data_IF_263898944404
#
_entry.id   IF_263898944404
#
_cell.length_a   1.000
_cell.length_b   1.000
_cell.length_c   1.000
_cell.angle_alpha   90.00
_cell.angle_beta   90.00
_cell.angle_gamma   90.00
#
_symmetry.space_group_name_H-M   'P 1'
#
loop_
_entity.id
_entity.type
_entity.pdbx_description
1 polymer ?
#
# COMPACT_ATOMS: atom_id res chain seq x y z
N UNK A 1 14.58 20.76 -6.72
CA UNK A 1 14.50 19.91 -5.30
C UNK A 1 14.04 18.50 -5.63
N UNK A 2 12.95 18.38 -5.93
CA UNK A 2 12.89 16.58 -5.75
C UNK A 2 14.10 15.51 -6.73
N UNK A 3 14.10 16.29 -7.77
CA UNK A 3 15.07 15.63 -8.73
C UNK A 3 16.38 16.35 -8.38
N UNK A 4 16.71 16.87 -7.85
CA UNK A 4 18.36 17.44 -7.21
C UNK A 4 18.96 16.29 -6.90
N UNK A 5 20.04 15.66 -7.51
CA UNK A 5 21.16 15.73 -7.06
C UNK A 5 21.86 15.82 -6.18
N UNK A 6 22.33 15.74 -4.55
CA UNK A 6 23.20 16.24 -3.82
C UNK A 6 24.10 15.08 -2.76
N UNK A 7 25.01 15.81 -2.47
CA UNK A 7 25.71 14.37 -1.44
C UNK A 7 24.84 13.94 -0.56
N UNK A 8 24.29 15.26 0.14
CA UNK A 8 23.31 15.28 1.10
C UNK A 8 22.21 13.82 0.99
N UNK A 9 21.22 14.45 0.00
CA UNK A 9 20.66 13.35 -0.26
C UNK A 9 20.95 11.49 -0.73
N UNK A 10 22.31 11.95 -1.24
CA UNK A 10 22.75 10.87 -1.86
C UNK A 10 23.18 9.86 -0.85
N UNK A 11 23.66 10.59 0.32
CA UNK A 11 24.02 9.76 1.75
C UNK A 11 22.55 9.60 2.29
N UNK A 12 21.55 10.48 2.65
CA UNK A 12 20.34 9.62 2.73
C UNK A 12 19.78 8.41 2.48
N UNK A 13 20.22 8.82 1.24
CA UNK A 13 19.58 7.72 0.21
C UNK A 13 20.12 5.90 0.50
N UNK A 14 21.27 5.67 0.55
CA UNK A 14 22.30 5.00 0.97
C UNK A 14 22.22 4.28 2.47
N UNK A 15 21.46 5.38 3.93
CA UNK A 15 21.06 4.64 4.49
C UNK A 15 19.83 4.15 4.28
N UNK A 16 19.12 4.87 3.50
CA UNK A 16 17.10 4.22 3.52
C UNK A 16 17.34 3.44 3.06
N UNK A 17 18.20 2.47 2.19
CA UNK A 17 18.48 1.79 1.54
C UNK A 17 18.85 0.66 2.45
N UNK A 18 20.14 0.92 3.29
CA UNK A 18 20.44 0.20 4.64
C UNK A 18 19.81 -0.33 5.10
N UNK A 19 18.79 -0.14 5.90
CA UNK A 19 17.55 0.21 6.76
C UNK A 19 16.27 0.33 5.78
N UNK A 20 16.36 -0.55 4.76
CA UNK A 20 15.05 -0.27 4.05
C UNK A 20 13.56 -0.68 4.38
N UNK A 21 13.90 -1.80 5.44
CA UNK A 21 12.73 -2.56 6.31
C UNK A 21 12.25 -1.81 7.43
N UNK A 22 13.15 -1.47 7.94
CA UNK A 22 12.56 -0.16 9.11
C UNK A 22 12.41 1.16 8.36
N UNK A 23 12.42 1.55 7.27
CA UNK A 23 12.34 2.76 6.64
C UNK A 23 10.66 2.57 6.38
N UNK A 24 10.34 1.45 5.46
CA UNK A 24 9.47 1.14 5.15
C UNK A 24 8.18 0.58 5.90
N UNK A 25 8.52 0.33 6.96
CA UNK A 25 7.69 -0.10 8.35
C UNK A 25 7.37 1.27 9.04
N UNK A 26 8.13 2.66 9.44
CA UNK A 26 8.05 3.57 9.44
C UNK A 26 6.84 4.53 8.98
N UNK A 27 7.06 4.38 7.12
CA UNK A 27 6.45 5.24 6.49
C UNK A 27 4.78 4.40 6.51
N UNK A 28 4.86 3.28 6.84
CA UNK A 28 3.24 2.20 6.39
C UNK A 28 2.73 1.54 7.83
N UNK A 29 3.51 2.19 8.52
CA UNK A 29 3.04 1.60 9.89
C UNK A 29 3.47 2.66 11.28
N UNK A 30 2.33 2.66 12.24
CA UNK A 30 2.92 3.31 13.95
C UNK A 30 3.72 2.62 15.04
N UNK A 31 4.61 2.76 13.98
CA UNK A 31 6.37 2.49 14.99
C UNK A 31 6.33 3.14 16.25
N UNK A 32 6.19 2.06 17.16
CA UNK A 32 7.04 2.98 18.84
C UNK A 32 8.73 2.92 18.14
N UNK A 33 8.78 4.66 18.71
CA UNK A 33 10.05 4.64 19.43
C UNK A 33 10.83 4.38 20.02
N UNK A 34 12.23 3.31 20.07
CA UNK A 34 12.62 2.95 21.11
C UNK A 34 13.80 3.09 20.93
N UNK A 35 14.09 4.00 22.07
CA UNK A 35 15.74 4.31 22.65
C UNK A 35 16.52 2.96 22.23
N UNK A 36 17.74 3.67 21.75
CA UNK A 36 19.08 2.80 21.35
C UNK A 36 18.26 1.29 20.38
N UNK A 37 17.33 1.51 19.66
CA UNK A 37 17.53 0.74 18.75
C UNK A 37 18.63 0.89 17.81
N UNK A 38 19.35 0.12 17.49
CA UNK A 38 20.18 -0.18 16.39
C UNK A 38 20.01 1.12 15.07
N UNK A 39 18.82 0.35 14.22
CA UNK A 39 18.26 1.21 13.09
C UNK A 39 17.77 2.19 13.34
N UNK A 40 16.75 2.12 14.04
CA UNK A 40 16.03 3.98 14.62
C UNK A 40 17.06 4.60 14.67
N UNK A 41 18.02 4.50 15.77
CA UNK A 41 19.13 5.22 16.08
C UNK A 41 19.91 6.02 14.92
N UNK A 42 19.93 5.00 13.85
CA UNK A 42 21.29 5.48 12.43
C UNK A 42 20.15 6.28 11.48
N UNK A 43 18.74 5.83 11.43
CA UNK A 43 18.42 6.65 10.84
C UNK A 43 17.65 7.98 11.23
N UNK A 44 17.67 8.22 12.52
CA UNK A 44 16.96 9.51 13.51
C UNK A 44 18.55 10.09 13.13
N UNK A 45 19.62 9.64 13.39
CA UNK A 45 21.56 10.84 13.14
C UNK A 45 21.04 11.21 11.69
N UNK A 46 20.72 10.37 10.73
CA UNK A 46 20.77 11.06 9.38
C UNK A 46 19.62 11.98 9.45
N UNK A 47 18.44 11.97 10.24
CA UNK A 47 17.54 12.85 10.06
C UNK A 47 16.40 12.00 9.12
N UNK A 48 16.73 11.38 8.83
CA UNK A 48 15.13 10.31 7.79
C UNK A 48 14.11 9.94 8.47
N UNK A 49 14.15 9.75 9.87
CA UNK A 49 13.28 9.80 10.82
C UNK A 49 13.49 10.77 12.34
N UNK A 50 12.44 10.82 12.81
CA UNK A 50 12.29 11.96 14.44
C UNK A 50 11.12 10.94 15.38
N UNK A 51 11.42 10.86 16.60
CA UNK A 51 10.77 10.77 17.63
C UNK A 51 9.49 12.02 17.28
N UNK A 52 8.18 11.40 17.49
CA UNK A 52 7.25 12.10 17.71
C UNK A 52 6.08 11.49 18.90
N UNK A 53 6.34 12.18 20.12
CA UNK A 53 5.08 11.53 21.21
C UNK A 53 5.90 10.16 21.05
N UNK A 54 5.59 9.12 21.24
CA UNK A 54 6.08 7.34 21.65
C UNK A 54 6.37 6.82 20.27
N UNK A 55 6.00 7.61 19.38
CA UNK A 55 5.74 6.91 17.67
C UNK A 55 7.67 7.64 16.84
N UNK A 56 8.31 6.77 16.12
CA UNK A 56 8.77 6.78 14.89
C UNK A 56 8.40 7.27 13.84
N UNK A 57 8.33 8.71 13.22
CA UNK A 57 7.61 9.34 12.04
C UNK A 57 9.29 9.31 11.13
N UNK A 58 8.78 9.66 9.51
CA UNK A 58 9.08 10.10 8.60
C UNK A 58 9.58 11.33 8.86
N UNK A 59 11.06 11.83 9.01
CA UNK A 59 11.11 13.43 9.50
C UNK A 59 10.81 14.39 8.55
N UNK A 60 10.39 14.45 7.58
CA UNK A 60 10.36 15.30 5.93
C UNK A 60 9.45 14.06 5.00
N UNK A 61 8.09 14.49 4.43
CA UNK A 61 7.63 14.11 3.32
C UNK A 61 8.62 14.06 2.19
N UNK A 62 9.16 14.58 1.79
CA UNK A 62 10.04 14.41 0.83
C UNK A 62 11.02 12.81 0.31
N UNK A 63 11.73 12.99 1.74
CA UNK A 63 11.88 11.00 1.78
C UNK A 63 11.41 10.57 1.84
N UNK A 64 9.55 10.32 2.14
CA UNK A 64 8.55 9.30 1.72
C UNK A 64 8.39 9.05 0.95
N UNK A 65 8.42 10.46 -0.32
CA UNK A 65 8.02 10.33 -1.56
C UNK A 65 9.32 9.64 -2.02
N UNK A 66 10.33 10.35 -2.13
CA UNK A 66 11.58 10.19 -3.15
C UNK A 66 12.17 8.47 -2.86
N UNK A 67 12.09 8.09 -1.70
CA UNK A 67 13.10 6.74 -1.44
C UNK A 67 11.50 5.74 -1.51
N UNK A 68 10.64 5.75 -1.17
CA UNK A 68 9.98 4.85 -1.63
C UNK A 68 9.64 4.62 -2.78
N UNK A 69 9.42 5.59 -3.60
CA UNK A 69 9.53 5.30 -5.38
C UNK A 69 10.47 4.64 -5.64
N UNK A 70 11.61 4.68 -4.80
CA UNK A 70 12.90 4.12 -5.55
C UNK A 70 12.82 2.62 -5.22
N UNK A 71 11.79 2.30 -4.14
CA UNK A 71 11.94 0.61 -3.49
C UNK A 71 10.73 0.14 -4.54
N UNK A 72 10.01 0.83 -5.09
CA UNK A 72 8.90 0.57 -5.41
C UNK A 72 9.42 0.04 -7.18
N UNK A 73 10.05 0.78 -7.58
CA UNK A 73 11.14 0.77 -8.86
C UNK A 73 11.78 -0.48 -8.71
N UNK A 74 12.53 -0.46 -7.33
CA UNK A 74 13.09 -1.93 -7.35
C UNK A 74 12.49 -2.69 -6.89
N UNK A 75 11.33 -3.18 -7.02
CA UNK A 75 10.80 -4.28 -6.33
C UNK A 75 10.68 -5.23 -7.64
N UNK A 76 11.16 -4.69 -8.93
CA UNK A 76 11.11 -5.36 -10.68
C UNK A 76 10.17 -5.28 -10.66
N UNK A 77 8.81 -4.52 -10.97
CA UNK A 77 7.43 -4.34 -11.31
C UNK A 77 7.25 -4.13 -12.89
N UNK A 78 8.78 -3.97 -13.27
CA UNK A 78 8.43 -3.67 -14.68
C UNK A 78 8.14 -4.75 -15.62
N UNK A 79 6.51 -5.90 -15.35
CA UNK A 79 6.25 -6.05 -16.43
C UNK A 79 5.64 -4.41 -17.51
N UNK A 80 5.89 -4.55 -18.82
CA UNK A 80 6.04 -3.52 -19.62
C UNK A 80 4.34 -3.65 -19.79
N UNK A 81 3.60 -3.23 -18.92
CA UNK A 81 1.96 -3.04 -18.73
C UNK A 81 2.02 -2.14 -19.65
N UNK A 82 1.10 -2.88 -20.47
CA UNK A 82 0.16 -1.73 -21.44
C UNK A 82 -1.13 -1.23 -21.05
N UNK A 83 -0.93 0.19 -20.48
CA UNK A 83 -2.17 0.97 -19.41
C UNK A 83 -3.37 0.44 -20.30
N UNK A 84 -3.25 0.32 -21.50
CA UNK A 84 -4.49 0.25 -22.65
C UNK A 84 -5.33 -1.24 -22.00
N UNK A 85 -4.17 -1.89 -22.05
CA UNK A 85 -5.00 -3.17 -21.12
C UNK A 85 -6.26 -3.12 -19.87
N UNK A 86 -6.02 -2.30 -19.33
CA UNK A 86 -5.99 -1.87 -17.79
C UNK A 86 -7.04 -0.80 -18.15
N UNK A 87 -7.41 -0.25 -19.27
CA UNK A 87 -8.43 0.96 -19.47
C UNK A 87 -10.14 0.65 -19.81
N UNK A 88 -11.24 0.85 -18.88
CA UNK A 88 -12.36 0.49 -19.90
C UNK A 88 -12.60 1.59 -20.64
N UNK A 89 -13.61 1.46 -21.10
CA UNK A 89 -14.04 2.24 -22.50
C UNK A 89 -14.29 3.86 -22.22
N UNK A 90 -14.17 3.99 -21.18
CA UNK A 90 -14.57 5.77 -20.82
C UNK A 90 -12.96 6.19 -20.44
N UNK A 91 -11.79 5.36 -20.55
CA UNK A 91 -10.89 5.87 -19.90
C UNK A 91 -10.27 5.70 -18.50
N UNK A 92 -11.35 5.20 -17.61
CA UNK A 92 -10.99 4.52 -16.00
C UNK A 92 -9.99 3.20 -16.15
N UNK A 93 -9.54 3.09 -15.02
CA UNK A 93 -8.95 1.92 -14.65
C UNK A 93 -9.85 1.04 -14.24
N UNK A 94 -9.67 -0.19 -14.84
CA UNK A 94 -9.98 -1.67 -14.83
C UNK A 94 -9.64 -2.16 -13.51
N UNK A 95 -10.40 -1.56 -11.78
CA UNK A 95 -9.13 -1.81 -10.86
C UNK A 95 -9.65 -3.55 -10.41
N UNK A 96 -10.66 -4.07 -11.15
CA UNK A 96 -10.75 -5.62 -10.99
C UNK A 96 -9.57 -6.28 -11.75
N UNK A 97 -9.61 -5.87 -12.94
CA UNK A 97 -8.44 -6.87 -13.35
C UNK A 97 -7.07 -6.10 -12.95
N UNK A 98 -6.99 -5.09 -12.51
CA UNK A 98 -5.39 -4.58 -11.84
C UNK A 98 -5.39 -5.51 -10.48
N UNK A 99 -6.58 -5.68 -9.98
CA UNK A 99 -6.10 -6.13 -8.28
C UNK A 99 -6.26 -7.97 -8.55
N UNK A 100 -6.95 -8.50 -9.50
CA UNK A 100 -6.71 -9.73 -10.34
C UNK A 100 -5.05 -10.25 -10.77
N UNK A 101 -4.62 -9.11 -11.43
CA UNK A 101 -3.55 -9.35 -11.89
C UNK A 101 -2.23 -9.55 -10.77
N UNK A 102 -2.22 -7.96 -9.57
CA UNK A 102 -1.98 -8.14 -8.25
C UNK A 102 -1.64 -9.34 -7.71
N UNK A 103 -2.84 -10.38 -7.97
CA UNK A 103 -2.57 -11.51 -6.70
C UNK A 103 -1.83 -12.96 -7.68
N UNK A 104 -2.20 -12.54 -9.01
CA UNK A 104 -0.96 -13.47 -9.88
C UNK A 104 0.63 -12.73 -9.53
N UNK A 105 0.85 -11.60 -9.27
CA UNK A 105 2.09 -11.28 -8.59
C UNK A 105 2.33 -11.80 -7.55
N UNK A 106 1.84 -11.75 -6.30
CA UNK A 106 1.74 -12.58 -5.21
C UNK A 106 2.18 -13.76 -5.11
N UNK A 107 1.48 -14.13 -6.19
CA UNK A 107 1.17 -15.95 -6.66
C UNK A 107 3.09 -16.21 -7.19
N UNK A 108 3.37 -15.32 -7.67
CA UNK A 108 4.57 -15.64 -8.74
C UNK A 108 6.24 -15.35 -7.57
N UNK A 109 6.51 -13.79 -7.14
CA UNK A 109 6.80 -13.77 -6.00
C UNK A 109 7.14 -14.83 -4.63
N UNK A 110 5.59 -15.53 -4.39
CA UNK A 110 5.44 -16.07 -3.25
C UNK A 110 5.42 -15.28 -1.94
N UNK A 111 5.29 -15.83 -1.21
CA UNK A 111 4.88 -15.52 0.46
C UNK A 111 6.13 -14.86 1.29
N UNK A 112 7.15 -15.32 0.81
CA UNK A 112 8.36 -14.92 1.99
C UNK A 112 8.38 -13.98 2.33
N UNK A 113 8.03 -12.90 1.60
CA UNK A 113 7.70 -11.62 2.06
C UNK A 113 7.21 -11.19 3.47
N UNK A 114 5.98 -12.13 3.26
CA UNK A 114 4.96 -11.96 4.51
C UNK A 114 5.55 -12.59 5.62
N UNK A 115 6.10 -13.04 5.56
CA UNK A 115 6.53 -14.22 6.86
C UNK A 115 8.03 -13.97 7.76
N UNK A 116 8.69 -13.27 7.00
CA UNK A 116 10.03 -12.35 7.75
C UNK A 116 9.81 -12.27 9.26
N UNK A 117 10.67 -12.69 9.81
CA UNK A 117 10.13 -12.62 11.44
C UNK A 117 10.17 -10.81 11.71
N UNK A 118 9.56 -10.48 12.49
CA UNK A 118 9.11 -9.24 12.73
C UNK A 118 8.10 -8.12 11.93
N UNK A 119 7.31 -8.67 10.41
CA UNK A 119 6.77 -8.14 9.62
C UNK A 119 5.03 -8.07 10.02
N UNK A 120 4.36 -6.73 10.37
CA UNK A 120 2.42 -7.54 9.75
C UNK A 120 2.72 -7.65 8.68
N UNK A 121 1.85 -8.22 8.52
CA UNK A 121 1.20 -9.43 7.48
C UNK A 121 0.83 -8.39 6.10
N UNK A 122 0.07 -7.07 6.94
CA UNK A 122 -1.01 -6.04 6.50
C UNK A 122 -0.12 -5.13 5.89
N UNK A 123 0.73 -4.53 6.68
CA UNK A 123 1.67 -3.90 5.94
C UNK A 123 2.71 -4.08 5.20
N UNK A 124 3.36 -5.43 4.94
CA UNK A 124 3.84 -6.24 3.57
C UNK A 124 3.03 -6.58 2.47
N UNK A 125 1.92 -6.18 2.60
CA UNK A 125 0.77 -6.23 1.44
C UNK A 125 0.28 -5.45 1.03
N UNK A 126 0.41 -4.12 1.93
CA UNK A 126 -0.37 -2.67 1.39
C UNK A 126 1.15 -1.97 1.23
N UNK A 127 2.24 -2.23 1.16
CA UNK A 127 3.66 -1.83 0.59
C UNK A 127 3.43 -2.45 -0.55
N UNK A 128 3.45 -3.86 -1.41
CA UNK A 128 3.46 -4.62 -2.36
C UNK A 128 2.36 -4.07 -3.34
N UNK A 129 1.36 -3.69 -2.72
CA UNK A 129 0.03 -3.13 -3.58
C UNK A 129 0.13 -1.99 -4.28
N UNK A 130 0.79 -1.08 -3.30
CA UNK A 130 0.69 0.43 -3.35
C UNK A 130 2.35 0.48 -4.78
N UNK A 131 2.98 -0.32 -4.72
CA UNK A 131 4.02 -0.75 -5.04
C UNK A 131 3.75 -1.14 -6.70
N UNK A 132 3.04 -2.22 -7.00
CA UNK A 132 2.03 -2.65 -7.77
C UNK A 132 1.39 -1.36 -8.31
N UNK A 133 0.47 -0.31 -7.98
CA UNK A 133 -0.39 0.48 -8.70
C UNK A 133 0.68 1.79 -8.93
N UNK A 134 1.73 1.83 -8.28
CA UNK A 134 2.97 2.81 -8.52
C UNK A 134 3.10 3.00 -10.69
N UNK A 135 2.94 1.59 -11.48
CA UNK A 135 3.05 1.43 -12.77
C UNK A 135 1.98 2.48 -13.40
N UNK A 136 0.62 2.89 -12.50
CA UNK A 136 -0.17 3.68 -13.38
C UNK A 136 -0.44 5.11 -13.00
N UNK A 137 0.71 5.44 -12.09
CA UNK A 137 0.83 6.83 -12.24
C UNK A 137 2.24 6.87 -12.87
N UNK A 138 3.04 6.33 -13.20
CA UNK A 138 4.26 6.21 -13.94
C UNK A 138 3.91 7.19 -15.70
N UNK A 139 4.21 8.47 -15.29
CA UNK A 139 3.71 9.04 -17.14
C UNK A 139 3.30 10.28 -16.48
N UNK A 140 2.71 10.68 -15.13
CA UNK A 140 2.20 11.88 -14.96
C UNK A 140 1.13 12.02 -15.53
N UNK A 141 -0.05 10.91 -15.60
CA UNK A 141 -1.67 10.71 -15.89
C UNK A 141 -2.56 10.26 -14.33
N UNK A 142 -1.60 10.27 -13.32
CA UNK A 142 -1.94 9.70 -11.75
C UNK A 142 -1.18 10.13 -11.28
N UNK A 143 -1.92 10.07 -9.54
CA UNK A 143 -1.10 10.06 -8.82
C UNK A 143 -1.45 9.21 -7.57
N UNK A 144 -0.74 8.69 -6.67
CA UNK A 144 -0.51 7.91 -6.15
C UNK A 144 -0.54 7.98 -4.45
N UNK A 145 -1.55 8.31 -3.58
CA UNK A 145 -1.24 8.92 -2.02
C UNK A 145 -1.86 7.12 -1.33
N UNK A 146 -0.77 7.06 0.23
CA UNK A 146 -0.89 5.81 1.25
C UNK A 146 -0.78 6.68 2.30
N UNK A 147 -1.51 6.27 3.35
CA UNK A 147 -1.35 6.57 4.56
C UNK A 147 -1.89 8.30 4.63
N UNK A 148 -3.31 8.25 3.98
CA UNK A 148 -3.85 9.42 3.76
C UNK A 148 -4.75 9.59 4.95
N UNK A 149 -4.74 10.97 5.96
CA UNK A 149 -5.62 11.28 7.09
C UNK A 149 -6.91 12.11 6.03
N UNK A 150 -7.85 11.74 6.84
CA UNK A 150 -8.81 12.04 6.75
C UNK A 150 -9.69 12.79 8.18
N UNK A 151 -10.18 13.80 8.32
CA UNK A 151 -11.43 14.35 9.47
C UNK A 151 -11.78 12.88 10.04
N UNK A 152 -11.87 11.74 9.29
CA UNK A 152 -12.87 10.67 9.81
C UNK A 152 -11.86 9.31 10.32
N UNK A 153 -10.84 9.22 9.79
CA UNK A 153 -9.64 8.17 9.90
C UNK A 153 -8.52 8.63 8.88
N UNK A 154 -7.90 7.53 8.40
CA UNK A 154 -7.11 7.29 7.80
C UNK A 154 -7.15 6.26 6.66
N UNK A 155 -7.06 6.82 5.32
CA UNK A 155 -6.82 5.61 4.06
C UNK A 155 -5.77 5.16 3.72
N UNK A 156 -5.65 3.84 3.44
CA UNK A 156 -4.11 2.84 3.49
C UNK A 156 -3.88 3.46 1.79
N UNK A 157 -4.74 3.18 0.86
CA UNK A 157 -4.55 3.81 -0.47
C UNK A 157 -5.52 4.64 -1.43
N UNK A 158 -5.23 5.49 -2.12
CA UNK A 158 -5.93 6.74 -2.85
C UNK A 158 -5.23 6.83 -4.13
N UNK A 159 -5.36 5.90 -5.27
CA UNK A 159 -5.06 6.08 -6.52
C UNK A 159 -5.94 7.07 -7.26
N UNK A 160 -5.23 8.31 -8.29
CA UNK A 160 -5.91 9.43 -8.73
C UNK A 160 -5.46 8.74 -10.04
N UNK A 161 -6.26 8.60 -11.38
CA UNK A 161 -5.65 8.33 -12.56
C UNK A 161 -6.94 9.15 -13.34
N UNK A 162 -6.44 10.20 -14.25
CA UNK A 162 -7.19 11.31 -15.22
C UNK A 162 -8.29 11.80 -14.20
N UNK A 163 -8.83 12.42 -13.28
CA UNK A 163 -8.98 12.85 -12.26
C UNK A 163 -10.12 11.99 -11.58
N UNK A 164 -10.27 10.95 -12.04
CA UNK A 164 -10.95 9.28 -10.96
C UNK A 164 -10.15 8.99 -9.70
N UNK A 165 -10.85 8.65 -8.67
CA UNK A 165 -10.27 8.17 -8.02
C UNK A 165 -11.05 6.94 -7.80
N UNK A 166 -9.87 6.27 -6.79
CA UNK A 166 -9.86 4.71 -6.50
C UNK A 166 -9.40 4.40 -5.32
N UNK A 167 -10.06 4.13 -4.33
CA UNK A 167 -10.09 4.49 -2.52
C UNK A 167 -9.66 2.51 -2.46
N UNK A 168 -8.87 2.25 -1.89
CA UNK A 168 -8.15 0.90 -1.41
C UNK A 168 -7.85 0.50 -0.18
N UNK A 169 -8.69 -0.24 0.43
CA UNK A 169 -8.13 -0.62 1.97
C UNK A 169 -7.85 -1.68 2.47
N UNK A 170 -6.94 -2.04 2.69
CA UNK A 170 -6.03 -3.27 3.21
C UNK A 170 -6.85 -3.95 4.43
N UNK A 171 -6.49 -5.06 4.64
CA UNK A 171 -6.82 -5.62 5.90
C UNK A 171 -5.98 -7.49 5.80
N UNK A 172 -6.13 -8.16 7.32
CA UNK A 172 -5.39 -9.53 7.54
C UNK A 172 -6.16 -10.39 7.57
N UNK A 173 -6.77 -11.26 7.14
CA UNK A 173 -7.26 -12.23 8.21
C UNK A 173 -6.26 -13.37 8.71
N UNK A 174 -6.00 -13.10 9.70
CA UNK A 174 -5.50 -13.98 10.95
C UNK A 174 -6.08 -15.04 11.63
N UNK A 175 -7.91 -15.27 12.14
CA UNK A 175 -8.43 -15.23 13.23
C UNK A 175 -9.60 -16.24 12.44
N UNK A 176 -9.59 -15.98 11.15
CA UNK A 176 -10.42 -16.83 10.51
C UNK A 176 -11.85 -15.98 10.39
N UNK A 177 -12.02 -15.11 10.35
CA UNK A 177 -13.39 -14.22 10.51
C UNK A 177 -13.55 -12.97 9.33
N UNK A 178 -13.36 -13.85 8.08
CA UNK A 178 -13.85 -12.81 6.94
C UNK A 178 -14.94 -12.18 6.92
N UNK A 179 -15.75 -12.45 7.06
CA UNK A 179 -16.84 -11.97 7.30
C UNK A 179 -16.89 -10.96 8.12
N UNK A 180 -16.78 -10.60 9.24
CA UNK A 180 -16.68 -9.74 10.36
C UNK A 180 -15.57 -8.77 9.47
N UNK A 181 -14.73 -8.66 8.87
CA UNK A 181 -13.30 -8.04 8.55
C UNK A 181 -14.16 -7.37 7.44
N UNK A 182 -14.60 -8.33 6.09
CA UNK A 182 -15.75 -7.77 5.32
C UNK A 182 -16.58 -6.22 6.03
N UNK A 183 -17.14 -6.54 6.52
CA UNK A 183 -18.62 -5.88 7.19
C UNK A 183 -17.41 -4.23 7.81
N UNK A 184 -16.80 -5.16 8.33
CA UNK A 184 -16.32 -3.95 9.05
C UNK A 184 -15.70 -2.70 7.96
N UNK A 185 -14.67 -3.13 7.12
CA UNK A 185 -14.28 -2.69 6.23
C UNK A 185 -15.04 -1.68 5.02
N UNK A 186 -16.23 -2.83 4.71
CA UNK A 186 -17.45 -2.45 4.01
C UNK A 186 -18.34 -0.86 4.85
N UNK A 187 -18.02 -0.71 6.11
CA UNK A 187 -18.96 0.21 7.02
C UNK A 187 -17.70 1.30 6.96
N UNK A 188 -16.51 0.75 7.24
CA UNK A 188 -15.33 2.00 7.16
C UNK A 188 -15.29 2.83 5.61
N UNK A 189 -14.79 2.17 4.95
CA UNK A 189 -15.33 2.53 3.43
C UNK A 189 -16.18 3.49 2.76
N UNK A 190 -17.50 3.08 3.19
CA UNK A 190 -18.43 3.98 2.61
C UNK A 190 -18.92 5.41 3.70
N UNK A 191 -18.84 4.96 4.94
CA UNK A 191 -18.95 5.66 5.51
C UNK A 191 -18.04 7.14 5.91
N UNK A 192 -16.70 6.77 5.69
CA UNK A 192 -15.79 7.80 5.96
C UNK A 192 -15.15 8.17 4.52
N UNK A 193 -14.84 7.46 3.70
CA UNK A 193 -13.72 7.55 3.04
C UNK A 193 -13.92 7.89 1.34
N UNK A 194 -15.62 6.95 1.23
CA UNK A 194 -15.82 7.19 -0.04
C UNK A 194 -16.81 8.83 -0.08
N UNK A 195 -17.55 8.83 1.01
CA UNK A 195 -18.10 10.22 1.44
C UNK A 195 -17.35 11.44 1.65
N UNK A 196 -16.06 11.27 2.00
CA UNK A 196 -15.11 12.50 1.97
C UNK A 196 -14.33 12.49 0.88
N UNK A 197 -14.11 11.78 -0.24
CA UNK A 197 -13.75 12.25 -1.67
C UNK A 197 -14.52 12.17 -2.43
N UNK A 198 -15.55 11.92 -1.91
CA UNK A 198 -17.04 12.20 -3.13
C UNK A 198 -16.92 11.36 -4.34
N UNK A 199 -16.75 9.83 -3.99
CA UNK A 199 -16.84 8.58 -4.53
C UNK A 199 -17.60 7.81 -4.94
N UNK A 200 -18.05 6.85 -5.42
CA UNK A 200 -19.00 5.95 -5.18
C UNK A 200 -18.20 4.12 -5.04
N UNK A 201 -17.34 4.45 -5.55
CA UNK A 201 -16.75 2.95 -5.75
C UNK A 201 -15.45 2.85 -4.73
N UNK A 202 -15.21 1.73 -3.66
CA UNK A 202 -14.07 1.42 -3.26
C UNK A 202 -13.20 0.31 -3.26
N UNK A 203 -12.76 -0.03 -3.02
CA UNK A 203 -11.83 -1.28 -3.04
C UNK A 203 -11.40 -2.33 -2.17
N UNK A 204 -11.78 -3.63 -1.28
CA UNK A 204 -11.06 -4.10 -0.10
C UNK A 204 -10.30 -5.20 -0.64
N UNK A 205 -9.03 -5.10 -0.20
CA UNK A 205 -8.13 -6.51 -0.64
C UNK A 205 -7.75 -6.81 0.87
N UNK A 206 -8.02 -8.22 1.11
CA UNK A 206 -8.08 -9.17 2.19
C UNK A 206 -6.90 -9.85 1.42
N UNK A 207 -5.30 -9.94 2.77
CA UNK A 207 -4.77 -11.16 2.71
C UNK A 207 -5.14 -12.07 3.40
N UNK A 208 -5.01 -12.96 3.32
CA UNK A 208 -5.49 -14.17 3.72
C UNK A 208 -4.50 -15.00 4.11
N UNK A 209 -4.35 -15.55 5.84
CA UNK A 209 -3.53 -16.37 6.04
C UNK A 209 -3.78 -17.83 6.13
N UNK A 210 -4.71 -18.76 5.80
CA UNK A 210 -5.31 -19.74 5.92
C UNK A 210 -5.86 -20.28 4.46
N UNK A 211 -5.96 -19.59 3.63
CA UNK A 211 -6.04 -19.34 2.17
C UNK A 211 -4.97 -20.15 1.51
N UNK A 212 -3.83 -21.02 0.67
CA UNK A 212 -2.80 -21.02 0.29
C UNK A 212 -2.35 -19.83 -1.21
N UNK A 213 -1.18 -19.77 -0.91
CA UNK A 213 -1.14 -18.96 -2.10
C UNK A 213 -1.18 -19.21 -3.35
N UNK A 214 -1.66 -18.74 -4.94
CA UNK A 214 -2.04 -19.10 -6.03
C UNK A 214 -3.90 -19.84 -6.09
N UNK A 215 -4.29 -19.69 -4.66
CA UNK A 215 -5.66 -20.33 -4.88
C UNK A 215 -6.41 -18.78 -5.47
N UNK A 216 -7.60 -19.41 -6.32
CA UNK A 216 -8.23 -18.72 -7.03
C UNK A 216 -8.82 -17.39 -6.04
N UNK A 217 -8.36 -16.32 -6.32
CA UNK A 217 -9.15 -14.97 -6.01
C UNK A 217 -10.66 -14.96 -6.85
N UNK A 218 -11.50 -14.42 -6.36
CA UNK A 218 -12.71 -13.98 -7.07
C UNK A 218 -13.31 -13.37 -6.28
N UNK A 219 -13.85 -12.00 -6.96
CA UNK A 219 -14.34 -10.96 -6.47
C UNK A 219 -15.90 -10.96 -6.09
N UNK A 220 -15.98 -10.36 -4.75
CA UNK A 220 -17.22 -10.20 -4.23
C UNK A 220 -17.60 -8.54 -3.87
N UNK A 221 -18.93 -8.49 -4.40
CA UNK A 221 -19.69 -7.45 -4.88
C UNK A 221 -20.52 -6.68 -3.64
N UNK A 222 -20.22 -5.63 -2.89
CA UNK A 222 -20.97 -5.15 -1.92
C UNK A 222 -21.70 -4.11 -2.09
N UNK A 223 -22.92 -3.81 -1.74
CA UNK A 223 -24.01 -2.19 -1.71
C UNK A 223 -23.63 -2.21 -0.41
N UNK A 224 -23.07 -0.74 -0.25
CA UNK A 224 -23.83 0.14 1.49
C UNK A 224 -24.27 1.24 0.84
N UNK A 225 -25.75 1.81 0.80
CA UNK A 225 -26.45 2.85 -0.12
C UNK A 225 -26.10 3.05 -0.87
N UNK A 226 -25.71 4.49 -1.29
CA UNK A 226 -25.14 4.43 -2.78
C UNK A 226 -23.82 4.15 -3.40
N UNK A 227 -23.18 3.54 -2.23
CA UNK A 227 -21.79 2.87 -2.15
C UNK A 227 -22.02 1.86 -2.82
N UNK A 228 -20.64 1.62 -3.62
CA UNK A 228 -19.78 -0.28 -4.29
C UNK A 228 -18.91 -0.30 -3.87
N UNK A 229 -18.60 -1.45 -2.84
CA UNK A 229 -17.46 -2.29 -2.56
C UNK A 229 -16.83 -3.17 -2.92
N UNK A 230 -16.08 -3.36 -4.07
CA UNK A 230 -15.28 -5.43 -4.64
C UNK A 230 -13.89 -5.21 -3.43
N UNK A 231 -14.74 -6.85 -3.10
CA UNK A 231 -13.69 -7.46 -2.33
C UNK A 231 -12.71 -8.49 -2.97
N UNK A 232 -11.30 -8.57 -2.78
CA UNK A 232 -10.24 -9.03 -3.03
C UNK A 232 -10.32 -10.07 -1.93
N UNK A 233 -10.15 -12.00 -2.14
CA UNK A 233 -9.57 -12.14 -0.42
C UNK A 233 -8.34 -13.03 -1.72
N UNK A 234 -6.91 -12.63 -1.60
CA UNK A 234 -6.00 -12.86 -1.64
C UNK A 234 -5.09 -13.88 -0.62
N UNK A 235 -5.16 -15.06 -0.99
CA UNK A 235 -4.08 -16.10 -0.31
C UNK A 235 -2.86 -15.75 -0.25
N UNK A 236 -2.21 -15.48 1.27
CA UNK A 236 -0.99 -15.84 1.77
C UNK A 236 -0.29 -16.98 2.34
N UNK A 237 -1.28 -18.17 3.07
CA UNK A 237 -1.10 -18.78 3.23
C UNK A 237 0.02 -20.07 2.75
N UNK A 238 1.06 -20.36 4.02
CA UNK A 238 2.28 -21.15 3.29
C UNK A 238 1.32 -22.54 2.83
N UNK A 239 2.22 -23.38 1.49
CA UNK A 239 2.07 -24.79 1.72
C UNK A 239 2.59 -25.27 2.80
#
# INVERSE_FOLDING_TARGET
MLLERNDHFDNLYEKAILYKETFVKIVFDHVKYIPNDKEQTWLEQYGLIKKKERNALVANNIYKERYIETFFSDAKLSEDISISEYSLSDDSLDMERIILDFEKYITRIGVSAFYEKKKPYEKTGQFLLTAWLYQFVKGGEGDLRYEVPTGLGRMDILLTYKGKKYIIETKVNRHDDLTAIIEESILQLSSKYLATESTTLGYLVIYDTKTLVGARCQPQYHQAEDKRVTSFTIGIGKT
#
